data_IF_226185416457
#
_entry.id   IF_226185416457
#
_cell.length_a   1.000
_cell.length_b   1.000
_cell.length_c   1.000
_cell.angle_alpha   90.00
_cell.angle_beta   90.00
_cell.angle_gamma   90.00
#
_symmetry.space_group_name_H-M   'P 1'
#
loop_
_entity.id
_entity.type
_entity.pdbx_description
1 polymer ?
#
# COMPACT_ATOMS: atom_id res chain seq x y z
N UNK A 1 -3.58 -26.28 -15.78
CA UNK A 1 -4.53 -26.45 -17.18
C UNK A 1 -5.82 -25.47 -17.07
N UNK A 2 -6.14 -24.36 -18.07
CA UNK A 2 -7.01 -23.42 -18.21
C UNK A 2 -8.70 -24.39 -18.14
N UNK A 3 -9.81 -23.81 -17.46
CA UNK A 3 -10.91 -24.51 -17.46
C UNK A 3 -11.78 -23.66 -17.24
N UNK A 4 -13.24 -23.50 -18.18
CA UNK A 4 -14.25 -22.85 -18.31
C UNK A 4 -15.39 -23.28 -17.09
N UNK A 5 -16.20 -22.30 -16.75
CA UNK A 5 -16.76 -22.49 -15.29
C UNK A 5 -18.02 -23.85 -15.94
N UNK A 6 -17.95 -25.02 -15.83
CA UNK A 6 -19.41 -26.12 -15.79
C UNK A 6 -18.58 -27.51 -16.64
N UNK A 7 -17.32 -26.59 -17.23
CA UNK A 7 -16.48 -28.01 -18.00
C UNK A 7 -15.95 -28.64 -16.70
N UNK A 8 -16.08 -30.19 -17.25
CA UNK A 8 -16.02 -30.95 -16.34
C UNK A 8 -14.28 -31.52 -16.42
N UNK A 9 -13.69 -31.62 -14.78
CA UNK A 9 -12.38 -31.97 -14.21
C UNK A 9 -12.14 -32.97 -13.78
N UNK A 10 -13.25 -33.97 -13.84
CA UNK A 10 -12.89 -35.22 -13.54
C UNK A 10 -14.42 -35.99 -13.88
N UNK A 11 -14.51 -37.47 -13.57
CA UNK A 11 -15.33 -38.20 -13.94
C UNK A 11 -15.24 -38.93 -12.41
N UNK A 12 -16.79 -38.84 -11.79
CA UNK A 12 -16.35 -40.14 -10.78
C UNK A 12 -17.00 -41.31 -11.20
N UNK A 13 -17.00 -42.75 -10.91
CA UNK A 13 -17.61 -43.82 -11.21
C UNK A 13 -18.45 -44.05 -9.62
N UNK A 14 -20.22 -44.09 -9.94
CA UNK A 14 -20.89 -44.27 -8.90
C UNK A 14 -21.25 -45.70 -8.97
N UNK A 15 -20.32 -46.40 -7.70
CA UNK A 15 -21.18 -48.22 -6.95
C UNK A 15 -22.32 -48.28 -6.58
N UNK A 16 -23.59 -47.76 -7.25
CA UNK A 16 -25.29 -48.23 -6.73
C UNK A 16 -25.39 -49.84 -7.83
N UNK A 17 -25.52 -51.03 -6.63
CA UNK A 17 -25.96 -51.88 -7.03
C UNK A 17 -27.34 -51.92 -7.49
N UNK A 18 -27.18 -52.02 -9.23
CA UNK A 18 -28.79 -51.88 -9.63
C UNK A 18 -29.26 -51.17 -11.03
N UNK A 19 -28.18 -49.85 -11.55
CA UNK A 19 -28.30 -48.98 -12.48
C UNK A 19 -27.63 -49.22 -13.46
N UNK A 20 -27.60 -48.62 -14.79
CA UNK A 20 -26.33 -48.43 -15.47
C UNK A 20 -25.83 -47.15 -15.18
N UNK A 21 -24.18 -47.26 -15.89
CA UNK A 21 -24.10 -46.15 -15.26
C UNK A 21 -23.18 -44.95 -16.14
N UNK A 22 -24.13 -44.08 -15.84
CA UNK A 22 -23.46 -42.88 -16.70
C UNK A 22 -22.23 -42.17 -15.72
N UNK A 23 -21.16 -41.63 -16.03
CA UNK A 23 -19.96 -41.56 -14.87
C UNK A 23 -20.82 -40.12 -14.43
N UNK A 24 -20.05 -39.87 -13.41
CA UNK A 24 -20.91 -38.42 -12.68
C UNK A 24 -19.66 -37.82 -12.82
N UNK A 25 -19.88 -36.46 -13.72
CA UNK A 25 -19.24 -35.25 -13.91
C UNK A 25 -19.07 -34.64 -12.62
N UNK A 26 -17.88 -33.59 -12.53
CA UNK A 26 -17.39 -33.00 -11.36
C UNK A 26 -16.94 -32.03 -11.99
N UNK A 27 -17.79 -30.94 -11.60
CA UNK A 27 -17.65 -29.48 -12.98
C UNK A 27 -16.48 -28.35 -12.27
N UNK A 28 -15.93 -27.45 -12.80
CA UNK A 28 -15.28 -26.49 -12.02
C UNK A 28 -16.54 -25.57 -12.25
N UNK A 29 -16.20 -25.03 -10.40
CA UNK A 29 -17.36 -23.44 -10.31
C UNK A 29 -16.79 -22.59 -10.48
N UNK A 30 -15.58 -22.24 -11.34
CA UNK A 30 -15.55 -21.33 -11.91
C UNK A 30 -14.39 -21.46 -12.93
N UNK A 31 -14.63 -20.64 -13.94
CA UNK A 31 -13.48 -20.07 -15.15
C UNK A 31 -11.93 -19.86 -14.31
N UNK A 32 -11.22 -20.20 -14.69
CA UNK A 32 -10.09 -20.45 -14.16
C UNK A 32 -8.53 -21.46 -14.93
N UNK A 33 -7.64 -21.38 -13.44
CA UNK A 33 -6.72 -22.41 -13.99
C UNK A 33 -6.85 -23.66 -12.51
N UNK A 34 -6.77 -25.38 -13.65
CA UNK A 34 -6.13 -26.18 -12.26
C UNK A 34 -4.98 -26.04 -11.73
N UNK A 35 -4.94 -25.34 -10.18
CA UNK A 35 -3.32 -24.99 -9.70
C UNK A 35 -2.89 -26.61 -8.77
N UNK A 36 -4.10 -27.49 -8.37
CA UNK A 36 -3.84 -28.50 -8.03
C UNK A 36 -4.65 -29.55 -8.61
N UNK A 37 -4.49 -30.85 -8.54
CA UNK A 37 -5.26 -32.08 -8.68
C UNK A 37 -4.92 -32.72 -7.04
N UNK A 38 -6.02 -33.14 -6.45
CA UNK A 38 -5.62 -33.73 -5.02
C UNK A 38 -6.27 -35.25 -4.65
N UNK A 39 -6.26 -35.35 -6.00
CA UNK A 39 -6.93 -37.10 -5.74
C UNK A 39 -6.11 -37.93 -7.42
N UNK A 40 -6.10 -39.26 -7.14
CA UNK A 40 -5.32 -40.14 -8.11
C UNK A 40 -6.47 -40.85 -8.85
N UNK A 41 -6.38 -41.28 -10.50
CA UNK A 41 -7.44 -42.34 -10.95
C UNK A 41 -7.35 -43.04 -9.90
N UNK A 42 -8.33 -43.92 -10.19
CA UNK A 42 -8.98 -45.08 -9.65
C UNK A 42 -9.01 -44.72 -7.50
N UNK A 43 -8.51 -43.62 -7.32
CA UNK A 43 -8.75 -43.36 -5.64
C UNK A 43 -10.26 -43.37 -5.45
N UNK A 44 -10.97 -43.88 -4.13
CA UNK A 44 -12.29 -43.72 -3.85
C UNK A 44 -12.35 -42.24 -2.85
N UNK A 45 -13.58 -41.87 -3.66
CA UNK A 45 -13.60 -40.47 -3.11
C UNK A 45 -15.22 -40.07 -2.69
N UNK A 46 -15.52 -39.63 -1.39
CA UNK A 46 -17.03 -38.65 -0.86
C UNK A 46 -17.30 -37.77 -1.40
N UNK A 47 -18.49 -36.62 -1.30
CA UNK A 47 -19.42 -36.07 -1.41
C UNK A 47 -18.13 -34.65 -0.62
N UNK A 48 -17.47 -34.72 0.27
CA UNK A 48 -16.36 -33.97 0.68
C UNK A 48 -15.06 -33.85 0.44
N UNK A 49 -14.53 -34.99 -0.55
CA UNK A 49 -13.54 -35.39 -0.92
C UNK A 49 -13.23 -34.22 -1.77
N UNK A 50 -12.50 -32.76 -1.72
CA UNK A 50 -11.33 -32.26 -2.39
C UNK A 50 -10.91 -32.68 -3.54
N UNK A 51 -11.08 -32.59 -4.90
CA UNK A 51 -10.89 -33.33 -6.22
C UNK A 51 -9.80 -32.38 -6.75
N UNK A 52 -9.61 -31.14 -6.78
CA UNK A 52 -8.85 -30.66 -7.43
C UNK A 52 -9.29 -28.35 -6.99
N UNK A 53 -7.82 -27.92 -7.15
CA UNK A 53 -8.63 -26.75 -6.87
C UNK A 53 -7.89 -25.69 -8.17
N UNK A 54 -9.09 -24.76 -8.26
CA UNK A 54 -9.08 -24.08 -9.73
C UNK A 54 -9.37 -22.93 -8.84
N UNK A 55 -8.11 -21.89 -9.82
CA UNK A 55 -7.91 -20.38 -9.16
C UNK A 55 -7.87 -19.47 -10.34
N UNK A 56 -8.85 -18.61 -10.16
CA UNK A 56 -8.94 -17.73 -10.98
C UNK A 56 -7.73 -16.72 -10.60
N UNK A 57 -6.36 -16.47 -11.53
CA UNK A 57 -5.24 -15.67 -11.88
C UNK A 57 -5.62 -14.26 -12.94
N UNK A 58 -6.64 -13.89 -13.33
CA UNK A 58 -6.75 -12.30 -14.06
C UNK A 58 -6.88 -11.69 -12.68
N UNK A 59 -7.18 -11.74 -11.47
CA UNK A 59 -7.29 -10.62 -10.53
C UNK A 59 -6.62 -11.19 -9.60
N UNK A 60 -5.44 -10.36 -9.03
CA UNK A 60 -4.79 -10.48 -7.66
C UNK A 60 -5.65 -9.37 -6.54
N UNK A 61 -5.68 -10.31 -5.59
CA UNK A 61 -6.06 -9.76 -3.83
C UNK A 61 -4.69 -9.46 -3.43
N UNK A 62 -4.65 -8.28 -3.09
CA UNK A 62 -3.16 -8.40 -1.66
C UNK A 62 -4.23 -7.72 -0.34
N UNK A 63 -4.35 -8.45 0.95
CA UNK A 63 -4.77 -8.45 1.84
C UNK A 63 -3.80 -7.48 2.72
N UNK A 64 -4.22 -6.46 3.41
CA UNK A 64 -3.23 -5.93 4.32
C UNK A 64 -3.46 -4.88 5.60
N UNK A 65 -3.27 -5.39 6.83
CA UNK A 65 -3.38 -4.42 8.07
C UNK A 65 -3.28 -3.14 7.99
N UNK A 66 -4.74 -2.19 8.02
CA UNK A 66 -3.60 -0.45 7.94
C UNK A 66 -4.20 -0.30 9.65
N UNK A 67 -3.41 0.31 10.45
CA UNK A 67 -3.27 0.79 11.71
C UNK A 67 -4.74 1.97 11.84
N UNK A 68 -5.68 1.88 12.56
CA UNK A 68 -6.46 3.12 12.77
C UNK A 68 -6.34 4.39 12.50
N UNK A 69 -5.22 5.04 12.80
CA UNK A 69 -5.09 6.20 12.40
C UNK A 69 -4.98 6.99 10.86
N UNK A 70 -4.84 6.29 10.31
CA UNK A 70 -4.51 6.14 8.94
C UNK A 70 -5.93 5.44 8.27
N UNK A 71 -6.71 4.84 8.68
CA UNK A 71 -8.31 4.59 8.26
C UNK A 71 -8.81 5.82 7.46
N UNK A 72 -9.47 7.24 8.36
CA UNK A 72 -9.74 8.20 7.69
C UNK A 72 -9.17 8.62 6.46
N UNK A 73 -7.87 8.17 6.18
CA UNK A 73 -7.15 8.58 5.04
C UNK A 73 -7.23 7.81 3.39
N UNK A 74 -8.16 6.57 4.06
CA UNK A 74 -8.07 5.19 3.02
C UNK A 74 -9.45 5.13 2.68
N UNK A 75 -9.60 5.20 1.58
CA UNK A 75 -10.96 5.21 0.40
C UNK A 75 -11.34 3.89 -0.56
N UNK A 76 -12.65 3.53 -0.58
CA UNK A 76 -12.57 3.08 -1.86
C UNK A 76 -12.28 3.58 -3.42
N UNK A 77 -11.48 2.42 -3.86
CA UNK A 77 -11.14 3.07 -5.59
C UNK A 77 -9.89 4.07 -5.47
N UNK A 78 -9.55 3.78 -4.15
CA UNK A 78 -7.93 4.87 -4.32
C UNK A 78 -6.91 4.02 -4.53
N UNK A 79 -6.15 4.49 -5.27
CA UNK A 79 -5.03 3.93 -6.10
C UNK A 79 -3.48 3.65 -5.47
N UNK A 80 -3.43 2.26 -5.45
CA UNK A 80 -2.36 2.33 -4.59
C UNK A 80 -1.18 1.59 -5.66
N UNK A 81 0.38 2.18 -5.48
CA UNK A 81 1.17 1.32 -5.64
C UNK A 81 1.96 -0.02 -5.36
N UNK A 82 1.79 -1.08 -6.13
CA UNK A 82 2.45 -2.59 -5.80
C UNK A 82 3.47 -2.79 -6.30
N UNK A 83 4.68 -2.67 -5.66
CA UNK A 83 5.73 -3.77 -5.88
C UNK A 83 6.37 -4.98 -5.44
N UNK A 84 6.77 -6.12 -6.07
CA UNK A 84 6.85 -7.50 -5.43
C UNK A 84 8.16 -7.61 -6.04
N UNK A 85 8.55 -8.75 -5.02
CA UNK A 85 10.04 -8.53 -4.87
C UNK A 85 10.65 -9.50 -6.32
N UNK A 86 9.56 -10.70 -6.78
CA UNK A 86 9.61 -11.38 -7.80
C UNK A 86 10.11 -10.09 -9.20
N UNK A 87 9.56 -9.38 -9.02
CA UNK A 87 9.66 -8.17 -10.35
C UNK A 87 9.93 -6.48 -9.57
N UNK A 88 11.28 -6.33 -9.11
CA UNK A 88 11.77 -5.40 -8.87
C UNK A 88 11.80 -3.88 -8.99
N UNK A 89 12.01 -4.53 -10.69
CA UNK A 89 12.31 -2.85 -11.46
C UNK A 89 10.50 -2.97 -12.11
N UNK A 90 9.46 -3.47 -11.44
CA UNK A 90 7.83 -2.94 -12.09
C UNK A 90 7.49 -2.94 -11.05
N UNK A 91 6.07 -1.86 -11.39
CA UNK A 91 5.16 -1.31 -10.26
C UNK A 91 4.15 -1.57 -11.22
N UNK A 92 3.14 -1.96 -10.52
CA UNK A 92 2.05 -2.21 -10.32
C UNK A 92 0.82 -1.63 -9.76
N UNK A 93 -0.62 -1.34 -10.33
CA UNK A 93 -1.54 -0.60 -9.74
C UNK A 93 -2.55 -1.42 -9.69
N UNK A 94 -3.20 -1.13 -8.56
CA UNK A 94 -4.37 -1.44 -7.92
C UNK A 94 -5.38 -0.78 -7.49
N UNK A 95 -6.07 -1.20 -6.96
CA UNK A 95 -7.30 -0.37 -5.88
C UNK A 95 -7.74 -0.79 -5.26
N UNK A 96 -7.98 -0.38 -4.02
CA UNK A 96 -8.54 -0.12 -2.47
C UNK A 96 -9.82 -1.17 -2.75
N UNK A 97 -10.15 -2.22 -3.13
CA UNK A 97 -11.57 -2.49 -3.34
C UNK A 97 -12.51 -2.83 -1.79
N UNK A 98 -11.84 -2.85 -0.64
CA UNK A 98 -12.79 -3.48 0.62
C UNK A 98 -11.98 -2.65 1.71
N UNK A 99 -12.46 -1.78 2.58
CA UNK A 99 -11.95 -1.56 3.38
C UNK A 99 -12.87 -2.08 5.11
N UNK A 100 -12.22 -3.05 6.16
CA UNK A 100 -13.47 -3.60 7.15
C UNK A 100 -13.56 -2.32 7.88
N UNK A 101 -14.99 -2.78 8.32
CA UNK A 101 -15.21 -1.63 9.53
C UNK A 101 -15.27 -1.88 11.08
N UNK A 102 -14.31 -2.92 10.90
CA UNK A 102 -14.50 -3.57 12.14
C UNK A 102 -12.63 -3.44 12.38
N UNK A 103 -12.39 -2.91 13.35
CA UNK A 103 -10.89 -2.39 13.67
C UNK A 103 -10.76 -3.91 15.26
N UNK A 104 -9.62 -4.41 14.45
CA UNK A 104 -8.96 -5.17 15.26
C UNK A 104 -8.49 -5.07 16.84
N UNK A 105 -9.40 -5.26 17.90
CA UNK A 105 -8.48 -4.40 18.93
C UNK A 105 -7.14 -4.48 19.68
N UNK A 106 -6.51 -5.94 19.48
CA UNK A 106 -5.26 -6.32 19.84
C UNK A 106 -3.71 -5.52 19.10
N UNK A 107 -4.08 -5.47 17.62
CA UNK A 107 -3.19 -4.98 16.34
C UNK A 107 -3.35 -3.50 16.34
N UNK A 108 -4.58 -3.20 16.62
CA UNK A 108 -4.92 -1.75 16.35
C UNK A 108 -5.50 -1.45 15.07
N UNK A 109 -5.75 -1.99 14.25
CA UNK A 109 -5.25 -2.15 12.41
C UNK A 109 -6.91 -2.32 12.26
N UNK A 110 -7.27 -2.10 10.90
CA UNK A 110 -8.37 -2.80 10.10
C UNK A 110 -7.98 -3.71 8.96
N UNK A 111 -8.26 -4.74 8.29
CA UNK A 111 -7.77 -5.31 7.01
C UNK A 111 -8.64 -4.73 6.15
N UNK A 112 -7.48 -4.32 5.23
CA UNK A 112 -7.98 -3.51 3.84
C UNK A 112 -7.73 -4.45 2.56
N UNK A 113 -8.56 -4.61 1.55
CA UNK A 113 -8.00 -5.41 0.75
C UNK A 113 -8.44 -4.15 -0.91
N UNK A 114 -6.52 -4.68 -1.35
CA UNK A 114 -6.53 -4.15 -2.76
C UNK A 114 -6.93 -4.98 -4.37
N UNK A 115 -7.56 -4.79 -5.48
CA UNK A 115 -7.79 -6.00 -6.41
C UNK A 115 -6.82 -5.56 -7.24
N UNK A 116 -5.60 -5.77 -8.02
CA UNK A 116 -5.25 -5.61 -8.96
C UNK A 116 -5.47 -6.59 -10.54
N UNK A 117 -5.89 -6.49 -11.73
CA UNK A 117 -5.48 -6.95 -12.81
C UNK A 117 -3.98 -8.02 -12.95
N UNK A 118 -4.24 -9.15 -13.69
CA UNK A 118 -2.94 -9.83 -13.80
C UNK A 118 -3.18 -10.51 -15.01
N UNK A 119 -3.59 -9.74 -16.21
CA UNK A 119 -3.94 -10.48 -17.28
C UNK A 119 -3.55 -11.50 -17.86
N UNK A 120 -1.79 -10.91 -17.48
CA UNK A 120 0.00 -11.85 -17.96
C UNK A 120 -0.24 -13.22 -17.15
N UNK A 121 -0.91 -12.96 -15.77
CA UNK A 121 -0.96 -14.01 -14.93
C UNK A 121 0.35 -14.42 -14.20
N UNK A 122 0.92 -13.25 -14.47
CA UNK A 122 2.56 -13.50 -13.89
C UNK A 122 2.76 -13.22 -12.23
N UNK A 123 2.12 -12.58 -11.81
CA UNK A 123 1.86 -12.53 -9.93
C UNK A 123 1.01 -13.55 -9.43
N UNK A 124 1.27 -14.14 -8.47
CA UNK A 124 0.97 -15.38 -8.25
C UNK A 124 0.42 -15.05 -6.71
N UNK A 125 -0.20 -16.23 -6.19
CA UNK A 125 -0.64 -16.04 -4.48
C UNK A 125 0.41 -16.73 -3.83
N UNK A 126 0.46 -15.84 -2.74
CA UNK A 126 1.34 -16.55 -1.48
C UNK A 126 2.99 -15.12 -1.95
N UNK A 127 2.48 -14.49 -2.97
CA UNK A 127 3.79 -13.61 -3.37
C UNK A 127 3.69 -12.79 -2.46
N UNK A 128 4.80 -12.01 -1.96
CA UNK A 128 4.80 -10.83 -0.62
C UNK A 128 5.00 -9.25 -1.63
N UNK A 129 4.30 -8.79 -1.74
CA UNK A 129 3.69 -7.48 -2.22
C UNK A 129 4.14 -6.14 -1.21
N UNK A 130 4.73 -5.34 -1.42
CA UNK A 130 5.30 -3.54 -0.68
C UNK A 130 3.77 -3.05 -1.46
N UNK A 131 3.07 -2.63 -0.49
CA UNK A 131 2.14 -1.19 -0.98
C UNK A 131 2.63 0.12 -0.32
N UNK A 132 2.46 1.40 -1.39
CA UNK A 132 2.49 2.75 -1.33
C UNK A 132 0.95 3.01 -1.94
N UNK A 133 0.70 3.56 -0.52
CA UNK A 133 -1.10 4.25 -0.60
C UNK A 133 -1.14 5.31 -0.26
N UNK A 134 -0.96 6.19 -0.93
CA UNK A 134 -0.96 8.15 -1.01
C UNK A 134 -2.07 8.61 -0.01
N UNK A 135 -1.54 8.87 1.34
CA UNK A 135 -2.92 9.22 2.45
C UNK A 135 -3.21 10.61 2.30
N UNK A 136 -2.39 11.26 1.96
CA UNK A 136 -2.34 12.54 1.84
C UNK A 136 -1.72 13.38 0.42
N UNK A 137 -2.07 14.55 0.22
CA UNK A 137 -1.00 15.06 -1.02
C UNK A 137 -1.75 16.67 -0.35
N UNK A 138 -0.43 17.35 -0.63
CA UNK A 138 -0.80 19.00 -0.33
C UNK A 138 0.25 19.68 -1.42
N UNK A 139 -0.49 19.89 -2.64
CA UNK A 139 0.47 20.98 -3.98
C UNK A 139 0.55 22.21 -3.20
N UNK A 140 1.76 22.55 -4.05
CA UNK A 140 1.81 24.26 -4.21
C UNK A 140 1.82 24.92 -2.85
N UNK A 141 2.40 23.89 -1.63
CA UNK A 141 2.91 24.16 -0.19
C UNK A 141 4.60 25.02 0.03
N UNK A 142 4.54 26.25 1.00
CA UNK A 142 5.82 25.72 1.01
C UNK A 142 7.08 25.10 2.23
N UNK A 143 7.69 24.58 1.94
CA UNK A 143 8.20 23.42 2.02
C UNK A 143 9.92 24.11 2.92
N UNK A 144 10.33 23.46 3.67
CA UNK A 144 11.72 23.87 4.71
C UNK A 144 12.48 22.12 4.81
N UNK A 145 13.92 22.26 4.68
CA UNK A 145 14.78 21.49 4.92
C UNK A 145 14.50 20.61 6.75
N UNK A 146 14.28 19.76 6.96
CA UNK A 146 14.44 19.19 8.15
C UNK A 146 15.73 19.73 8.85
N UNK A 147 16.81 20.37 8.47
CA UNK A 147 17.91 20.35 8.90
C UNK A 147 17.77 21.81 10.00
N UNK A 148 16.95 22.32 9.32
CA UNK A 148 16.78 23.91 9.77
C UNK A 148 15.70 24.17 11.17
N UNK A 149 15.24 22.71 11.04
CA UNK A 149 13.91 23.10 12.35
C UNK A 149 14.67 22.44 14.07
N UNK A 150 14.64 23.28 14.96
CA UNK A 150 15.14 23.39 16.00
C UNK A 150 13.76 23.05 17.40
N UNK A 151 14.06 22.41 18.48
CA UNK A 151 13.28 22.47 19.20
C UNK A 151 12.38 20.74 19.13
N UNK A 152 10.89 20.71 19.87
CA UNK A 152 10.26 19.70 19.99
C UNK A 152 9.11 20.03 20.16
N UNK A 153 8.47 19.11 19.41
CA UNK A 153 6.52 19.15 19.35
C UNK A 153 6.14 19.64 21.01
N UNK A 154 5.00 20.64 21.03
CA UNK A 154 4.70 21.58 19.83
C UNK A 154 5.37 22.52 19.96
N UNK A 155 6.19 22.92 20.19
CA UNK A 155 7.42 23.96 19.96
C UNK A 155 8.54 24.03 19.00
N UNK A 156 8.19 24.13 18.21
CA UNK A 156 9.23 23.93 16.71
C UNK A 156 9.37 25.61 16.01
N UNK A 157 10.90 25.76 16.10
CA UNK A 157 10.97 26.93 15.74
C UNK A 157 12.50 26.68 14.40
N UNK A 158 12.58 28.11 13.68
CA UNK A 158 13.49 28.20 12.44
C UNK A 158 13.99 29.80 12.58
N UNK A 159 15.14 29.93 12.17
CA UNK A 159 15.64 30.95 12.14
C UNK A 159 15.62 31.58 10.75
N UNK A 160 14.90 32.08 10.73
CA UNK A 160 14.71 33.29 9.58
C UNK A 160 15.56 34.47 9.58
N UNK A 161 16.01 35.12 8.21
CA UNK A 161 17.07 36.21 8.12
C UNK A 161 16.09 37.29 7.55
N UNK A 162 16.57 38.49 8.15
CA UNK A 162 15.74 39.31 7.93
C UNK A 162 16.47 40.78 8.12
N UNK A 163 17.14 41.20 7.23
CA UNK A 163 17.60 42.84 7.47
C UNK A 163 19.58 42.42 7.84
N UNK A 164 19.83 41.07 7.48
CA UNK A 164 21.22 40.60 7.84
C UNK A 164 20.80 40.64 9.55
N UNK A 165 20.11 39.62 10.32
CA UNK A 165 19.76 39.34 11.36
C UNK A 165 19.12 38.28 11.28
N UNK A 166 19.28 37.15 11.94
CA UNK A 166 18.65 35.93 12.79
C UNK A 166 17.57 35.74 13.49
N UNK A 167 16.41 35.90 12.95
CA UNK A 167 15.06 35.81 13.84
C UNK A 167 14.68 34.65 14.62
N UNK A 168 14.44 34.62 15.37
CA UNK A 168 13.48 33.24 16.39
C UNK A 168 12.19 33.22 15.46
N UNK A 169 12.05 32.45 14.64
CA UNK A 169 10.34 32.22 14.67
C UNK A 169 9.80 30.77 14.61
N UNK A 170 8.75 30.95 15.05
CA UNK A 170 7.91 29.49 15.80
C UNK A 170 7.29 29.37 14.64
N UNK A 171 7.28 28.17 14.47
CA UNK A 171 6.60 27.21 13.10
C UNK A 171 5.35 26.75 13.79
N UNK A 172 4.23 26.44 12.47
CA UNK A 172 3.65 25.20 12.45
C UNK A 172 4.30 24.18 10.96
N UNK A 173 4.31 22.63 11.47
CA UNK A 173 5.23 22.47 10.78
C UNK A 173 3.69 20.97 10.19
N UNK A 174 3.81 20.44 9.11
CA UNK A 174 2.72 19.59 8.14
C UNK A 174 3.46 18.30 7.92
N UNK A 175 2.86 17.77 6.92
CA UNK A 175 3.46 16.84 6.20
C UNK A 175 5.05 16.59 5.81
N UNK A 176 5.32 15.32 6.29
CA UNK A 176 6.85 15.23 6.42
C UNK A 176 7.19 14.55 4.73
N UNK A 177 8.19 14.88 3.95
CA UNK A 177 8.80 14.02 3.22
C UNK A 177 9.84 14.28 2.56
N UNK A 178 10.77 13.05 2.63
CA UNK A 178 12.40 13.05 2.38
C UNK A 178 12.87 13.62 2.69
N UNK A 179 13.52 15.66 2.65
CA UNK A 179 14.37 16.00 3.63
C UNK A 179 13.41 17.13 4.00
N UNK A 180 12.22 16.97 3.12
CA UNK A 180 11.20 18.08 3.46
C UNK A 180 10.28 17.65 4.54
N UNK A 181 9.98 19.23 5.06
CA UNK A 181 8.79 19.89 5.93
C UNK A 181 7.56 20.63 5.10
N UNK A 182 6.58 20.33 5.02
CA UNK A 182 5.43 21.61 4.95
C UNK A 182 5.16 22.37 5.86
N UNK A 183 5.48 23.87 5.78
CA UNK A 183 5.44 24.80 6.47
C UNK A 183 3.79 25.37 6.74
N UNK A 184 2.80 24.88 7.89
CA UNK A 184 1.47 25.74 7.95
C UNK A 184 1.60 27.16 8.13
N UNK A 185 2.05 26.93 9.46
CA UNK A 185 2.38 28.24 9.87
C UNK A 185 3.65 29.02 10.07
N UNK A 186 4.19 30.44 10.00
CA UNK A 186 5.02 31.12 10.77
C UNK A 186 6.11 31.51 9.90
N UNK A 187 6.27 30.79 8.20
CA UNK A 187 6.83 31.57 7.04
C UNK A 187 6.08 31.55 5.97
N UNK A 188 6.50 32.46 5.23
CA UNK A 188 6.24 32.26 3.34
C UNK A 188 7.34 32.33 2.36
N UNK A 189 6.51 32.07 1.32
CA UNK A 189 7.16 31.71 0.34
C UNK A 189 8.54 33.12 0.13
N UNK A 190 9.52 32.66 -0.21
CA UNK A 190 10.56 33.41 -0.45
C UNK A 190 11.34 34.06 0.87
N UNK A 191 10.66 33.43 2.31
CA UNK A 191 11.55 33.79 3.68
C UNK A 191 13.04 32.91 3.65
N UNK A 192 13.95 33.47 3.71
CA UNK A 192 15.42 32.59 4.07
C UNK A 192 15.37 32.33 5.10
N UNK A 193 16.24 30.79 4.97
CA UNK A 193 15.84 30.18 6.77
C UNK A 193 17.13 29.45 6.94
N UNK A 194 18.06 29.58 8.14
CA UNK A 194 18.94 28.86 8.32
C UNK A 194 18.93 27.50 8.33
N UNK A 195 19.91 26.92 7.65
CA UNK A 195 19.82 25.43 7.06
C UNK A 195 21.13 24.43 8.04
N UNK A 196 22.14 25.64 8.06
CA UNK A 196 23.37 25.33 8.88
C UNK A 196 23.98 26.53 9.76
N UNK A 197 24.66 26.09 11.17
CA UNK A 197 25.09 26.69 12.15
C UNK A 197 24.09 27.56 13.01
N UNK A 198 22.74 27.16 12.84
CA UNK A 198 21.42 27.66 13.80
C UNK A 198 22.22 27.34 14.93
N UNK A 199 22.70 26.40 15.63
CA UNK A 199 23.02 25.65 17.14
C UNK A 199 23.80 27.15 17.82
N UNK A 200 24.26 27.78 17.07
CA UNK A 200 25.43 28.84 17.58
C UNK A 200 24.79 30.36 17.58
N UNK A 201 23.49 30.25 17.00
CA UNK A 201 22.37 31.57 16.54
C UNK A 201 22.14 31.82 18.33
N UNK A 202 21.52 32.89 18.89
CA UNK A 202 20.44 33.65 18.96
C UNK A 202 19.62 34.77 18.78
N UNK A 203 18.12 34.38 18.89
CA UNK A 203 17.33 35.83 18.41
C UNK A 203 18.00 37.07 18.31
N UNK A 204 17.65 37.80 17.53
CA UNK A 204 18.40 38.86 16.43
C UNK A 204 20.27 39.23 16.53
N UNK A 205 20.93 37.51 16.62
CA UNK A 205 22.09 38.02 16.02
C UNK A 205 22.03 38.14 14.57
N UNK A 206 23.18 38.77 14.35
CA UNK A 206 24.26 39.26 13.43
C UNK A 206 24.46 38.29 12.43
N UNK A 207 24.35 37.79 10.86
CA UNK A 207 24.50 36.72 10.51
C UNK A 207 24.99 37.61 8.93
N UNK A 208 25.72 36.70 8.42
CA UNK A 208 26.66 37.01 6.87
C UNK A 208 25.87 35.20 6.47
N UNK A 209 25.08 35.73 5.41
CA UNK A 209 24.72 34.84 4.56
C UNK A 209 25.42 34.33 3.45
N UNK A 210 25.36 32.58 3.44
CA UNK A 210 26.11 32.08 1.81
C UNK A 210 24.92 31.40 1.46
N UNK A 211 24.14 31.88 0.26
CA UNK A 211 22.86 31.24 -0.47
C UNK A 211 23.13 30.17 -0.96
N UNK A 212 22.12 28.89 -0.46
CA UNK A 212 22.48 27.50 -0.91
C UNK A 212 20.86 27.48 -1.52
N UNK A 213 20.46 27.06 -2.97
CA UNK A 213 19.25 27.53 -3.58
C UNK A 213 19.17 25.45 -2.88
N UNK A 214 17.64 25.48 -2.58
CA UNK A 214 17.27 23.78 -2.57
C UNK A 214 16.51 23.20 -3.63
N UNK A 215 17.21 22.32 -3.81
CA UNK A 215 16.71 21.51 -5.38
C UNK A 215 15.31 21.59 -5.03
N UNK A 216 14.96 21.78 -6.10
CA UNK A 216 13.34 21.68 -6.74
C UNK A 216 13.25 19.68 -6.45
#
# INVERSE_FOLDING_TARGET
SPVNKGETIAYIDRDEVGLKFEKASVESPLAGIVGRVYVDIGQNVTAQTPIALVVDMDKVKIDLDTPEKYLPRVSLSQVAKISVDAYPEEEFLGLVTKISPVVDLTTRSAPIEITMDNPQHRLQSGMFAKVRLILAEHKNVPVILKEAVMGKEPDLYVYMVKDNQAILQKVTLGLHQGPYFEVQEGLKEGDLVVIMGQQRLKDNAQVSVEIEEGKE
#
